data_IF_346000990355
#
_entry.id   IF_346000990355
#
_cell.length_a   1.000
_cell.length_b   1.000
_cell.length_c   1.000
_cell.angle_alpha   90.00
_cell.angle_beta   90.00
_cell.angle_gamma   90.00
#
_symmetry.space_group_name_H-M   'P 1'
#
loop_
_entity.id
_entity.type
_entity.pdbx_description
1 polymer ?
#
# COMPACT_ATOMS: atom_id res chain seq x y z
N UNK A 1 18.84 7.07 -0.10
CA UNK A 1 19.26 7.66 -0.95
C UNK A 1 19.84 9.07 -0.20
N UNK A 2 20.75 9.73 -0.69
CA UNK A 2 20.81 11.57 -0.89
C UNK A 2 19.75 12.53 -1.18
N UNK A 3 19.69 13.49 -0.19
CA UNK A 3 18.50 13.79 -0.74
C UNK A 3 18.72 14.74 -2.36
N UNK A 4 19.64 14.96 -2.52
CA UNK A 4 20.16 15.27 -4.12
C UNK A 4 19.99 14.25 -5.36
N UNK A 5 19.50 12.84 -4.94
CA UNK A 5 19.32 11.77 -6.07
C UNK A 5 17.66 12.09 -5.95
N UNK A 6 16.93 12.72 -4.96
CA UNK A 6 15.49 12.67 -5.54
C UNK A 6 15.22 13.68 -7.02
N UNK A 7 14.33 13.07 -7.49
CA UNK A 7 13.78 13.87 -8.21
C UNK A 7 13.66 13.69 -10.08
N UNK A 8 14.33 12.73 -10.18
CA UNK A 8 14.37 12.41 -11.07
C UNK A 8 15.13 10.34 -11.44
N UNK A 9 14.89 10.03 -11.89
CA UNK A 9 15.02 8.15 -12.42
C UNK A 9 13.24 7.27 -12.16
N UNK A 10 14.12 6.13 -10.89
CA UNK A 10 13.15 5.26 -11.12
C UNK A 10 12.22 5.44 -9.40
N UNK A 11 10.82 5.83 -9.96
CA UNK A 11 9.85 5.40 -9.02
C UNK A 11 9.98 5.30 -7.28
N UNK A 12 9.96 5.78 -6.40
CA UNK A 12 10.24 5.91 -4.96
C UNK A 12 8.96 5.61 -4.36
N UNK A 13 9.08 4.44 -3.46
CA UNK A 13 7.37 3.63 -2.76
C UNK A 13 7.88 4.65 -1.54
N UNK A 14 7.20 6.09 -0.87
CA UNK A 14 7.44 6.32 0.56
C UNK A 14 6.20 5.72 1.76
N UNK A 15 6.14 5.93 2.56
CA UNK A 15 4.76 5.52 3.55
C UNK A 15 3.84 5.99 3.04
N UNK A 16 3.83 7.48 2.05
CA UNK A 16 2.88 8.39 2.17
C UNK A 16 1.93 7.74 0.74
N UNK A 17 2.65 6.98 -0.36
CA UNK A 17 2.01 5.67 -1.17
C UNK A 17 1.33 4.69 -1.02
N UNK A 18 2.00 4.43 0.46
CA UNK A 18 1.67 3.10 0.87
C UNK A 18 -0.18 3.55 1.76
N UNK A 19 -0.15 4.52 2.38
CA UNK A 19 -1.46 4.96 2.77
C UNK A 19 -2.20 5.78 2.43
N UNK A 20 -1.99 6.89 1.16
CA UNK A 20 -2.74 7.82 0.25
C UNK A 20 -3.71 6.98 -1.72
N UNK A 21 -2.69 5.49 -1.04
CA UNK A 21 -4.07 5.12 -2.56
C UNK A 21 -4.42 3.74 -2.60
N UNK A 22 -5.06 3.56 -2.81
CA UNK A 22 -6.26 2.08 -3.08
C UNK A 22 -5.03 1.02 -3.37
N UNK A 23 -4.58 0.87 -4.52
CA UNK A 23 -3.19 0.28 -4.81
C UNK A 23 -1.93 1.34 -4.78
N UNK A 24 -0.71 0.59 -4.77
CA UNK A 24 0.24 1.06 -5.54
C UNK A 24 0.68 0.58 -7.01
N UNK A 25 0.20 1.66 -8.01
CA UNK A 25 1.20 2.02 -9.36
C UNK A 25 1.92 2.96 -9.63
N UNK A 26 2.84 2.56 -11.14
CA UNK A 26 3.71 3.16 -11.24
C UNK A 26 3.74 4.75 -11.08
N UNK A 27 2.79 4.77 -11.64
CA UNK A 27 1.93 6.39 -12.58
C UNK A 27 1.74 6.78 -11.01
N UNK A 28 0.74 6.32 -9.85
CA UNK A 28 0.81 7.20 -8.91
C UNK A 28 1.35 7.59 -7.83
N UNK A 29 2.82 7.22 -7.82
CA UNK A 29 4.01 6.96 -7.30
C UNK A 29 4.74 8.33 -6.92
N UNK A 30 4.31 9.19 -6.22
CA UNK A 30 4.70 10.93 -6.28
C UNK A 30 6.38 10.87 -6.45
N UNK A 31 7.14 10.49 -5.78
CA UNK A 31 8.81 10.77 -5.73
C UNK A 31 9.16 10.01 -7.07
N UNK A 32 10.42 10.34 -7.24
CA UNK A 32 11.10 9.50 -8.28
C UNK A 32 13.03 9.64 -7.30
N UNK A 33 13.73 8.90 -7.90
CA UNK A 33 14.93 8.82 -7.12
C UNK A 33 16.45 7.73 -8.42
N UNK A 34 17.67 8.84 -8.47
CA UNK A 34 18.32 8.26 -9.09
C UNK A 34 18.99 7.07 -8.35
N UNK A 35 19.10 5.76 -9.08
CA UNK A 35 19.14 4.22 -8.32
C UNK A 35 20.14 4.25 -8.69
N UNK A 36 21.54 3.48 -8.07
CA UNK A 36 22.79 2.98 -8.64
C UNK A 36 22.99 1.78 -8.31
N UNK A 37 23.81 1.18 -9.39
CA UNK A 37 24.70 -0.24 -9.52
C UNK A 37 23.73 -1.67 -8.38
N UNK A 38 23.01 -2.41 -8.60
CA UNK A 38 22.42 -3.49 -7.48
C UNK A 38 21.40 -2.67 -6.60
N UNK A 39 20.89 -1.47 -6.67
CA UNK A 39 19.59 -0.54 -5.69
C UNK A 39 18.28 -1.11 -5.93
N UNK A 40 18.63 -1.51 -7.54
CA UNK A 40 16.99 -2.53 -8.01
C UNK A 40 17.34 -3.90 -7.58
N UNK A 41 18.23 -4.82 -7.40
CA UNK A 41 18.06 -6.01 -6.76
C UNK A 41 17.97 -5.77 -5.55
N UNK A 42 17.89 -5.24 -4.76
CA UNK A 42 18.01 -4.93 -3.53
C UNK A 42 16.81 -4.64 -2.53
N UNK A 43 16.65 -3.79 -3.56
CA UNK A 43 15.05 -2.42 -3.00
C UNK A 43 14.16 -2.54 -4.22
N UNK A 44 14.56 -3.25 -5.46
CA UNK A 44 13.11 -3.37 -6.19
C UNK A 44 11.68 -3.69 -5.94
N UNK A 45 11.11 -3.27 -6.53
CA UNK A 45 9.46 -3.82 -6.26
C UNK A 45 8.77 -4.34 -6.95
N UNK A 46 8.21 -5.09 -7.55
CA UNK A 46 7.27 -6.09 -8.44
C UNK A 46 6.26 -6.35 -8.29
N UNK A 47 5.17 -6.50 -9.02
CA UNK A 47 3.92 -7.20 -8.78
C UNK A 47 3.78 -7.75 -8.10
N UNK A 48 2.71 -7.79 -7.10
CA UNK A 48 2.30 -8.88 -6.26
C UNK A 48 3.08 -8.25 -4.68
N UNK A 49 4.13 -7.53 -4.71
CA UNK A 49 4.91 -7.31 -3.85
C UNK A 49 3.74 -6.82 -2.81
N UNK A 50 4.21 -6.70 -0.97
CA UNK A 50 3.38 -6.20 0.04
C UNK A 50 4.37 -5.13 0.14
N UNK A 51 4.18 -3.96 0.54
CA UNK A 51 4.88 -2.44 1.32
C UNK A 51 4.42 -2.56 2.54
N UNK A 52 4.59 -2.89 3.65
CA UNK A 52 4.59 -2.44 4.94
C UNK A 52 4.79 -1.22 5.73
N UNK A 53 4.28 -0.19 6.32
CA UNK A 53 4.76 0.74 6.88
C UNK A 53 5.31 0.49 8.03
N UNK A 54 6.84 0.87 8.43
CA UNK A 54 7.62 0.47 9.45
C UNK A 54 7.15 1.40 11.12
N UNK A 55 6.95 2.21 10.77
CA UNK A 55 7.08 3.08 11.75
C UNK A 55 5.92 4.57 11.98
N UNK A 56 5.09 4.64 13.01
CA UNK A 56 3.97 5.08 13.40
C UNK A 56 4.49 6.02 14.33
N UNK A 57 3.46 7.17 14.41
CA UNK A 57 3.25 8.15 16.19
C UNK A 57 2.33 6.90 16.52
N UNK A 58 1.50 6.24 15.93
CA UNK A 58 0.22 5.50 16.65
C UNK A 58 0.65 4.11 16.49
N UNK A 59 0.52 3.12 17.47
CA UNK A 59 0.02 1.45 17.97
C UNK A 59 -1.33 1.74 16.61
N UNK A 60 -2.11 2.37 16.18
CA UNK A 60 -3.07 1.91 15.17
C UNK A 60 -2.81 1.65 13.92
N UNK A 61 -1.28 2.92 13.43
CA UNK A 61 -1.66 2.70 12.15
C UNK A 61 -0.44 2.32 11.84
N UNK A 62 0.92 1.78 13.18
CA UNK A 62 1.70 1.04 12.86
C UNK A 62 1.77 -0.89 11.50
N UNK A 63 2.55 -0.60 11.01
CA UNK A 63 2.43 -1.85 9.94
C UNK A 63 1.09 -1.79 8.98
N UNK A 64 0.29 -0.65 8.41
CA UNK A 64 -0.44 -0.48 7.45
C UNK A 64 0.59 -0.61 5.68
N UNK A 65 -0.45 -1.76 5.00
CA UNK A 65 -0.39 -1.97 4.22
C UNK A 65 -1.04 -1.91 2.81
N UNK A 66 0.40 -1.74 1.80
CA UNK A 66 -0.83 -2.15 0.60
C UNK A 66 0.17 -2.70 -0.50
N UNK A 67 -0.08 -3.12 -1.74
CA UNK A 67 0.12 -4.12 -2.68
C UNK A 67 0.61 -3.41 -3.94
N UNK A 68 1.66 -3.95 -4.50
CA UNK A 68 2.45 -3.21 -5.78
C UNK A 68 1.51 -3.66 -6.81
N UNK A 69 0.90 -2.75 -7.65
CA UNK A 69 -0.03 -3.62 -9.04
C UNK A 69 0.39 -3.17 -10.46
N UNK A 70 1.64 -2.84 -10.76
CA UNK A 70 2.34 -2.95 -11.68
C UNK A 70 3.45 -3.57 -12.25
N UNK A 71 3.91 -3.58 -13.55
CA UNK A 71 4.85 -4.49 -14.10
C UNK A 71 6.12 -3.57 -14.15
N UNK A 72 6.07 -2.56 -14.13
CA UNK A 72 7.75 -1.17 -14.25
C UNK A 72 8.16 -1.46 -12.67
N UNK A 73 9.37 -1.36 -12.84
CA UNK A 73 10.14 -1.75 -11.14
C UNK A 73 9.99 -0.42 -10.71
N UNK A 74 9.60 -0.26 -9.73
CA UNK A 74 9.93 0.59 -8.34
C UNK A 74 10.84 0.48 -7.55
N UNK A 75 11.18 1.57 -6.44
CA UNK A 75 12.17 0.74 -5.11
C UNK A 75 11.51 1.47 -3.91
N UNK A 76 11.37 1.14 -2.84
CA UNK A 76 11.17 1.71 -1.36
C UNK A 76 12.52 1.86 -0.71
N UNK A 77 12.11 2.72 0.42
CA UNK A 77 12.90 3.65 1.44
C UNK A 77 12.66 2.87 2.52
N UNK A 78 13.50 2.89 3.88
CA UNK A 78 14.07 2.74 4.73
C UNK A 78 12.94 2.67 6.06
N UNK A 79 11.90 3.51 5.68
CA UNK A 79 10.67 3.54 6.26
C UNK A 79 9.41 2.22 5.71
N UNK A 80 9.61 1.40 5.07
CA UNK A 80 8.81 0.82 4.61
C UNK A 80 9.59 -0.64 4.38
N UNK A 81 8.80 -1.87 4.65
CA UNK A 81 9.10 -3.11 4.75
C UNK A 81 8.53 -3.80 3.65
N UNK A 82 9.29 -4.20 2.87
CA UNK A 82 9.06 -5.25 1.38
C UNK A 82 8.11 -6.64 2.18
N UNK A 83 7.26 -7.42 1.64
CA UNK A 83 7.13 -8.68 1.74
C UNK A 83 6.91 -9.01 0.52
N UNK A 84 8.07 -9.70 -0.01
CA UNK A 84 8.11 -9.96 -1.57
C UNK A 84 7.06 -11.22 -2.34
N UNK A 85 6.18 -11.21 -2.99
CA UNK A 85 5.74 -12.11 -3.66
C UNK A 85 6.42 -13.19 -4.10
N UNK A 86 5.50 -14.53 -4.04
CA UNK A 86 5.89 -15.52 -4.22
C UNK A 86 4.97 -16.01 -5.07
N UNK A 87 3.74 -15.56 -5.47
CA UNK A 87 2.48 -15.77 -6.50
C UNK A 87 1.64 -16.96 -5.85
N UNK A 88 1.49 -17.10 -4.79
CA UNK A 88 0.92 -17.86 -4.01
C UNK A 88 -0.41 -17.07 -3.55
N UNK A 89 -0.85 -15.85 -3.71
CA UNK A 89 -1.76 -15.14 -3.22
C UNK A 89 -2.43 -14.41 -4.60
N UNK A 90 -4.02 -14.03 -4.35
CA UNK A 90 -4.03 -12.59 -5.13
C UNK A 90 -3.88 -11.41 -4.80
N UNK A 91 -3.32 -11.09 -5.35
CA UNK A 91 -2.49 -9.37 -4.66
C UNK A 91 -3.45 -8.87 -4.43
N UNK A 92 -4.84 -8.74 -5.08
CA UNK A 92 -5.85 -7.56 -4.95
C UNK A 92 -6.90 -7.83 -3.89
N UNK A 93 -6.91 -9.05 -3.42
CA UNK A 93 -7.33 -9.75 -2.28
C UNK A 93 -6.54 -9.31 -1.37
N UNK A 94 -5.65 -9.44 -1.29
CA UNK A 94 -4.34 -9.15 0.15
C UNK A 94 -4.63 -7.77 0.81
N UNK A 95 -4.57 -6.42 -0.52
CA UNK A 95 -4.66 -5.48 -0.22
C UNK A 95 -6.44 -5.02 1.07
N UNK A 96 -7.28 -6.07 0.62
CA UNK A 96 -8.19 -5.82 1.17
C UNK A 96 -7.96 -6.17 2.84
N UNK A 97 -7.52 -7.82 2.60
CA UNK A 97 -7.66 -8.91 3.60
C UNK A 97 -6.87 -7.87 4.88
N UNK A 98 -5.29 -7.35 4.62
CA UNK A 98 -4.54 -6.86 5.12
C UNK A 98 -5.17 -5.13 6.10
N UNK A 99 -5.98 -4.77 5.53
CA UNK A 99 -6.98 -3.14 5.77
C UNK A 99 -7.97 -3.69 6.83
N UNK A 100 -8.50 -5.74 6.46
CA UNK A 100 -9.43 -5.84 7.67
C UNK A 100 -8.89 -5.33 9.24
N UNK A 101 -10.31 -5.21 9.99
CA UNK A 101 -10.17 -5.44 11.19
C UNK A 101 -9.55 -6.63 11.51
N UNK A 102 -9.57 -7.78 11.50
CA UNK A 102 -9.25 -8.59 12.08
C UNK A 102 -7.22 -8.77 11.54
N UNK A 103 -6.90 -8.24 10.51
CA UNK A 103 -5.76 -8.30 9.83
C UNK A 103 -4.84 -7.60 10.94
N UNK A 104 -5.95 -6.30 10.88
CA UNK A 104 -5.09 -4.92 11.54
C UNK A 104 -4.53 -5.68 12.92
N UNK A 105 -5.90 -5.93 13.80
CA UNK A 105 -5.47 -6.56 15.19
C UNK A 105 -4.29 -7.37 15.48
N UNK A 106 -4.30 -8.49 14.26
CA UNK A 106 -3.14 -9.27 14.36
C UNK A 106 -1.75 -8.60 13.89
N UNK A 107 -1.86 -7.60 14.00
CA UNK A 107 -0.62 -7.27 12.94
C UNK A 107 -0.34 -6.01 13.85
N UNK A 108 -0.75 -5.03 14.65
CA UNK A 108 -0.52 -3.97 15.53
C UNK A 108 -0.14 -4.45 16.75
N UNK A 109 -0.41 -5.44 17.29
CA UNK A 109 0.13 -6.59 18.83
C UNK A 109 1.32 -6.97 18.14
N UNK A 110 2.14 -6.56 17.22
CA UNK A 110 3.55 -6.75 16.66
C UNK A 110 4.17 -5.52 16.72
N UNK A 111 3.59 -4.45 17.31
CA UNK A 111 3.98 -3.27 16.89
C UNK A 111 4.63 -2.96 18.39
N UNK A 112 6.04 -2.44 18.79
CA UNK A 112 6.86 -2.02 20.15
C UNK A 112 7.28 -0.89 19.69
N UNK A 113 6.99 0.57 21.03
CA UNK A 113 7.55 1.33 20.73
C UNK A 113 6.72 1.99 22.04
N UNK A 114 7.32 3.43 22.42
CA UNK A 114 6.62 4.11 23.60
C UNK A 114 6.19 5.48 23.12
N UNK A 115 7.07 6.24 21.95
CA UNK A 115 6.57 7.22 21.12
C UNK A 115 6.44 7.16 19.41
N UNK A 116 7.35 6.46 19.35
CA UNK A 116 7.14 6.17 17.81
C UNK A 116 7.09 4.51 17.91
N UNK A 117 5.94 3.53 17.47
CA UNK A 117 5.80 2.27 17.23
C UNK A 117 6.18 1.89 16.10
N UNK A 118 7.12 0.56 16.16
CA UNK A 118 7.83 0.36 15.24
C UNK A 118 7.71 -1.34 14.73
N UNK A 119 7.35 -2.22 13.40
CA UNK A 119 7.13 -3.09 13.31
C UNK A 119 8.30 -3.96 12.23
N UNK A 120 9.22 -5.08 12.87
CA UNK A 120 10.14 -5.28 12.13
C UNK A 120 9.76 -6.48 11.21
N UNK A 121 10.34 -7.46 10.33
CA UNK A 121 9.94 -8.32 9.36
C UNK A 121 10.05 -9.79 10.48
N UNK A 122 10.43 -9.58 11.70
CA UNK A 122 10.35 -10.78 12.17
C UNK A 122 8.99 -10.56 13.03
N UNK A 123 8.43 -9.57 13.39
CA UNK A 123 7.21 -9.29 14.03
C UNK A 123 6.20 -9.86 12.89
N UNK A 124 6.07 -8.88 11.87
CA UNK A 124 5.27 -9.27 10.55
C UNK A 124 5.19 -10.56 9.98
N UNK A 125 6.44 -11.52 9.79
CA UNK A 125 6.80 -13.09 9.92
C UNK A 125 5.58 -13.99 10.72
N UNK A 126 5.17 -13.13 11.99
CA UNK A 126 4.54 -14.37 13.07
C UNK A 126 2.93 -13.92 12.83
N UNK A 127 2.59 -13.12 11.98
CA UNK A 127 1.42 -12.69 11.66
C UNK A 127 0.84 -13.45 10.88
N UNK A 128 -0.20 -14.52 11.64
CA UNK A 128 -0.76 -15.25 10.88
C UNK A 128 -2.74 -15.02 10.62
N UNK A 129 -3.02 -15.03 9.66
CA UNK A 129 -4.14 -14.45 8.85
C UNK A 129 -4.52 -15.92 8.06
N UNK A 130 -6.08 -16.75 8.28
CA UNK A 130 -7.30 -17.49 7.77
C UNK A 130 -7.21 -16.83 6.09
N UNK A 131 -7.14 -17.64 5.29
CA UNK A 131 -7.10 -17.31 3.44
C UNK A 131 -7.32 -18.23 2.93
N UNK A 132 -9.01 -17.92 2.12
CA UNK A 132 -9.23 -18.65 1.62
C UNK A 132 -8.71 -19.25 0.08
N UNK A 133 -9.36 -20.27 -0.58
CA UNK A 133 -8.66 -21.05 -1.96
C UNK A 133 -8.09 -19.59 -2.79
N UNK A 134 -7.59 -19.52 -3.79
CA UNK A 134 -7.08 -19.06 -4.91
C UNK A 134 -8.52 -18.34 -5.83
N UNK A 135 -9.14 -19.35 -5.88
CA UNK A 135 -10.66 -18.29 -6.68
C UNK A 135 -11.45 -17.98 -6.07
N UNK A 136 -11.32 -18.06 -4.42
CA UNK A 136 -12.48 -17.51 -3.96
C UNK A 136 -11.80 -15.66 -3.87
N UNK A 137 -10.08 -16.25 -3.38
CA UNK A 137 -9.50 -14.58 -3.14
C UNK A 137 -10.03 -13.77 -4.54
N UNK A 138 -9.91 -14.15 -5.41
CA UNK A 138 -10.08 -13.77 -6.70
C UNK A 138 -11.53 -13.00 -6.58
N UNK A 139 -12.31 -13.99 -6.77
CA UNK A 139 -13.73 -13.17 -6.82
C UNK A 139 -14.09 -12.26 -5.67
N UNK A 140 -13.23 -12.54 -4.37
CA UNK A 140 -13.53 -11.33 -3.31
C UNK A 140 -13.11 -10.41 -3.50
N UNK A 141 -11.51 -10.38 -4.46
CA UNK A 141 -10.82 -9.17 -4.68
C UNK A 141 -11.31 -8.93 -5.60
N UNK A 142 -11.87 -8.79 -6.59
CA UNK A 142 -12.96 -8.36 -7.75
C UNK A 142 -14.05 -7.86 -7.78
N UNK A 143 -14.87 -8.30 -6.38
CA UNK A 143 -15.93 -7.63 -6.29
C UNK A 143 -15.76 -6.81 -5.50
N UNK A 144 -14.32 -6.50 -4.18
CA UNK A 144 -14.37 -5.26 -3.18
C UNK A 144 -13.84 -4.20 -4.30
N UNK A 145 -12.87 -4.53 -5.56
CA UNK A 145 -12.52 -3.51 -6.28
C UNK A 145 -13.65 -2.85 -7.42
N UNK A 146 -14.66 -3.86 -7.42
CA UNK A 146 -15.78 -3.18 -8.47
C UNK A 146 -16.44 -2.43 -7.41
N UNK A 147 -16.93 -2.87 -5.97
CA UNK A 147 -17.74 -1.66 -5.28
C UNK A 147 -16.98 -0.43 -5.10
N UNK A 148 -15.34 -0.44 -4.65
CA UNK A 148 -14.81 0.96 -4.71
C UNK A 148 -14.96 1.58 -5.78
N UNK A 149 -14.93 0.91 -6.73
CA UNK A 149 -14.89 1.71 -8.32
C UNK A 149 -16.65 2.67 -8.13
N UNK A 150 -17.66 2.10 -7.66
CA UNK A 150 -18.81 2.43 -7.47
C UNK A 150 -18.55 3.43 -6.77
N UNK A 151 -18.28 3.52 -5.03
CA UNK A 151 -17.94 4.41 -4.51
C UNK A 151 -17.36 5.76 -4.71
N UNK A 152 -15.99 5.31 -5.92
CA UNK A 152 -15.41 6.35 -6.28
C UNK A 152 -16.29 7.53 -7.34
N UNK A 153 -17.37 6.58 -8.30
CA UNK A 153 -18.17 7.65 -8.98
C UNK A 153 -18.73 8.11 -8.72
N UNK A 154 -19.93 7.60 -7.43
CA UNK A 154 -20.98 8.07 -7.27
C UNK A 154 -20.30 9.92 -6.10
N UNK A 155 -18.74 9.31 -5.36
CA UNK A 155 -18.56 10.51 -4.48
C UNK A 155 -18.83 11.24 -5.45
N UNK A 156 -17.65 11.50 -7.13
CA UNK A 156 -17.71 12.06 -8.13
C UNK A 156 -18.88 12.82 -8.41
N UNK A 157 -19.66 12.19 -8.71
CA UNK A 157 -21.54 12.60 -9.41
C UNK A 157 -21.60 13.70 -8.10
N UNK A 158 -21.53 13.26 -6.98
CA UNK A 158 -21.81 14.57 -5.32
C UNK A 158 -20.84 15.50 -5.46
N UNK A 159 -19.55 15.60 -5.82
CA UNK A 159 -19.17 16.70 -6.14
C UNK A 159 -19.40 17.61 -6.85
N UNK A 160 -19.63 17.08 -8.03
CA UNK A 160 -20.12 17.76 -9.62
C UNK A 160 -21.19 18.27 -9.03
N UNK A 161 -22.44 18.22 -8.55
CA UNK A 161 -23.69 17.90 -8.31
C UNK A 161 -23.77 19.31 -7.05
N UNK A 162 -22.73 19.44 -5.89
CA UNK A 162 -22.49 20.28 -5.32
C UNK A 162 -21.68 21.60 -6.10
N UNK A 163 -20.77 21.47 -7.03
CA UNK A 163 -20.37 22.75 -7.77
C UNK A 163 -21.03 23.30 -8.36
N UNK A 164 -22.29 22.50 -9.34
CA UNK A 164 -23.77 22.43 -9.85
C UNK A 164 -24.14 23.97 -9.00
N UNK A 165 -24.53 22.91 -8.08
CA UNK A 165 -25.38 24.13 -7.21
C UNK A 165 -25.13 25.07 -6.68
N UNK A 166 -23.59 25.31 -6.34
CA UNK A 166 -23.12 26.56 -5.83
C UNK A 166 -23.50 27.60 -7.20
N UNK A 167 -22.96 27.15 -8.59
CA UNK A 167 -22.89 27.92 -9.56
C UNK A 167 -24.37 28.61 -10.08
N UNK A 168 -25.53 27.79 -9.52
CA UNK A 168 -26.67 28.28 -9.67
C UNK A 168 -27.34 29.58 -8.79
N UNK A 169 -26.60 29.58 -7.19
CA UNK A 169 -27.01 30.50 -6.32
C UNK A 169 -26.27 31.74 -5.97
N UNK A 170 -25.24 31.85 -7.31
CA UNK A 170 -24.37 32.91 -7.49
C UNK A 170 -25.03 33.54 -8.58
#
# INVERSE_FOLDING_TARGET
PDAKRFGRGTKFISVMDILNNQFICYDNIRASVEVMDGDIDTYGVNYGDILFQRSSETLEDVGQANVYLDSKPAIFGGFVIRGKSKGNYNPLFFRYLLASPTARKRIIVKGAGAQHFNIGQDGLSKVSLDIPCMQEQKKIGELLQCIDARIATQNKIIEDLKKLKCAIIE
#
